data_IF_724453950962
#
_entry.id   IF_724453950962
#
_cell.length_a   1.000
_cell.length_b   1.000
_cell.length_c   1.000
_cell.angle_alpha   90.00
_cell.angle_beta   90.00
_cell.angle_gamma   90.00
#
_symmetry.space_group_name_H-M   'P 1'
#
loop_
_entity.id
_entity.type
_entity.pdbx_description
1 polymer ?
#
# COMPACT_ATOMS: atom_id res chain seq x y z
N UNK A 1 1.42 19.57 2.52
CA UNK A 1 0.11 19.38 1.18
C UNK A 1 0.53 18.19 0.11
N UNK A 2 -0.21 16.84 0.73
CA UNK A 2 -0.03 15.67 -0.18
C UNK A 2 -0.60 16.22 -1.53
N UNK A 3 -1.35 17.58 -1.72
CA UNK A 3 -1.42 18.00 -2.99
C UNK A 3 0.41 18.72 -4.05
N UNK A 4 0.60 19.29 -3.17
CA UNK A 4 1.98 19.25 -3.86
C UNK A 4 3.12 18.79 -3.81
N UNK A 5 2.98 17.82 -3.17
CA UNK A 5 3.94 16.85 -3.16
C UNK A 5 3.40 15.63 -4.69
N UNK A 6 2.66 15.60 -4.73
CA UNK A 6 1.63 14.85 -6.12
C UNK A 6 1.97 15.99 -7.49
N UNK A 7 2.59 16.81 -7.81
CA UNK A 7 2.33 17.81 -8.80
C UNK A 7 4.03 17.38 -8.36
N UNK A 8 4.95 18.00 -7.37
CA UNK A 8 6.27 17.66 -7.47
C UNK A 8 6.68 16.58 -8.24
N UNK A 9 6.32 15.55 -6.72
CA UNK A 9 6.73 14.04 -7.38
C UNK A 9 6.02 12.92 -8.13
N UNK A 10 5.34 14.04 -9.52
CA UNK A 10 4.67 13.21 -10.55
C UNK A 10 5.14 11.98 -10.80
N UNK A 11 4.93 10.52 -11.35
CA UNK A 11 5.54 9.52 -11.49
C UNK A 11 7.08 9.27 -11.18
N UNK A 12 7.81 9.87 -9.98
CA UNK A 12 8.64 9.02 -8.95
C UNK A 12 8.51 8.23 -8.00
N UNK A 13 7.11 7.50 -7.77
CA UNK A 13 6.90 6.23 -7.45
C UNK A 13 7.01 7.22 -5.33
N UNK A 14 6.87 8.85 -5.30
CA UNK A 14 6.54 8.96 -4.23
C UNK A 14 5.01 8.88 -3.60
N UNK A 15 4.15 8.35 -4.39
CA UNK A 15 2.59 9.06 -4.53
C UNK A 15 2.34 7.64 -3.17
N UNK A 16 2.45 6.17 -2.86
CA UNK A 16 1.95 4.76 -2.15
C UNK A 16 2.62 5.65 -0.97
N UNK A 17 4.01 5.41 -0.75
CA UNK A 17 4.46 5.84 0.68
C UNK A 17 3.92 7.01 1.26
N UNK A 18 3.23 8.26 0.54
CA UNK A 18 3.20 9.41 1.18
C UNK A 18 1.98 9.34 1.70
N UNK A 19 0.83 8.83 0.78
CA UNK A 19 -0.54 8.36 1.15
C UNK A 19 -0.80 7.00 2.45
N UNK A 20 -0.23 6.58 2.51
CA UNK A 20 0.45 5.73 3.52
C UNK A 20 0.37 6.28 4.90
N UNK A 21 1.96 7.09 5.30
CA UNK A 21 2.12 8.02 5.92
C UNK A 21 0.49 8.67 6.67
N UNK A 22 0.11 9.42 5.50
CA UNK A 22 -0.91 9.99 5.94
C UNK A 22 -2.35 8.89 6.13
N UNK A 23 -2.02 8.01 6.02
CA UNK A 23 -4.05 7.39 6.17
C UNK A 23 -4.84 7.59 5.43
N UNK A 24 -4.22 7.94 3.76
CA UNK A 24 -5.54 8.50 3.07
C UNK A 24 -5.16 7.13 1.62
N UNK A 25 -4.43 6.37 1.72
CA UNK A 25 -4.21 5.07 0.69
C UNK A 25 -5.59 4.64 0.53
N UNK A 26 -6.31 4.12 1.56
CA UNK A 26 -7.42 3.14 1.54
C UNK A 26 -8.59 3.89 0.89
N UNK A 27 -9.34 4.71 1.44
CA UNK A 27 -9.88 5.87 1.74
C UNK A 27 -10.21 6.54 -0.02
N UNK A 28 -9.04 7.15 -0.34
CA UNK A 28 -8.09 7.62 -1.37
C UNK A 28 -8.82 6.41 -2.16
N UNK A 29 -8.36 5.34 -2.43
CA UNK A 29 -8.56 4.42 -3.56
C UNK A 29 -9.94 4.12 -3.37
N UNK A 30 -10.79 3.93 -2.70
CA UNK A 30 -12.17 3.65 -2.34
C UNK A 30 -12.88 5.06 -3.57
N UNK A 31 -12.79 6.19 -2.81
CA UNK A 31 -13.08 7.40 -3.37
C UNK A 31 -13.12 7.07 -4.91
N UNK A 32 -11.75 6.58 -5.64
CA UNK A 32 -11.55 6.48 -7.32
C UNK A 32 -12.40 5.24 -7.80
N UNK A 33 -13.69 4.49 -6.66
CA UNK A 33 -14.31 3.67 -7.51
C UNK A 33 -13.63 2.20 -7.18
N UNK A 34 -12.28 1.90 -6.59
CA UNK A 34 -11.52 1.15 -6.06
C UNK A 34 -12.50 0.02 -4.99
N UNK A 35 -13.56 -0.26 -4.86
CA UNK A 35 -13.81 -1.28 -3.54
C UNK A 35 -13.42 -2.27 -3.45
N UNK A 36 -12.67 -2.83 -4.14
CA UNK A 36 -11.52 -3.91 -3.49
C UNK A 36 -10.57 -3.42 -2.66
N UNK A 37 -10.16 -2.00 -2.68
CA UNK A 37 -9.55 -1.74 -1.74
C UNK A 37 -9.57 -2.28 -0.24
N UNK A 38 -8.77 -2.68 0.40
CA UNK A 38 -8.91 -3.06 1.52
C UNK A 38 -7.83 -2.93 2.81
N UNK A 39 -8.27 -2.48 4.35
CA UNK A 39 -7.24 -2.20 5.00
C UNK A 39 -6.02 -2.72 5.18
N UNK A 40 -5.44 -3.96 5.22
CA UNK A 40 -4.02 -4.40 4.59
C UNK A 40 -3.34 -4.33 3.40
N UNK A 41 -4.23 -3.46 2.46
CA UNK A 41 -3.33 -2.95 1.17
C UNK A 41 -2.45 -2.13 1.48
N UNK A 42 -2.28 -1.01 2.67
CA UNK A 42 -1.09 -0.54 2.83
C UNK A 42 -0.02 -1.22 2.78
N UNK A 43 0.30 -2.86 3.14
CA UNK A 43 1.58 -3.37 3.10
C UNK A 43 1.50 -4.47 1.77
N UNK A 44 2.30 -4.77 1.41
CA UNK A 44 2.27 -6.20 0.15
C UNK A 44 2.35 -7.45 0.68
N UNK A 45 2.13 -8.23 0.57
CA UNK A 45 2.21 -9.72 0.88
C UNK A 45 3.75 -10.01 0.75
N UNK A 46 4.36 -10.76 1.84
CA UNK A 46 5.69 -11.65 1.23
C UNK A 46 5.28 -12.51 0.73
N UNK A 47 6.59 -12.77 -0.57
CA UNK A 47 6.53 -13.56 -1.41
C UNK A 47 6.18 -14.70 -0.87
N UNK A 48 5.34 -15.88 -1.56
CA UNK A 48 5.23 -16.92 -1.53
C UNK A 48 6.36 -18.11 -1.23
N UNK A 49 7.18 -17.86 -2.15
CA UNK A 49 8.71 -18.30 -2.21
C UNK A 49 9.31 -18.44 -0.91
N UNK A 50 9.30 -16.77 -0.63
CA UNK A 50 9.95 -16.72 0.91
C UNK A 50 9.78 -17.44 1.84
N UNK A 51 7.73 -17.69 2.05
CA UNK A 51 7.44 -18.03 2.58
C UNK A 51 7.87 -19.92 2.77
N UNK A 52 7.88 -20.21 2.30
CA UNK A 52 7.87 -21.48 1.71
C UNK A 52 9.09 -22.08 2.06
N UNK A 53 10.32 -21.05 1.48
CA UNK A 53 11.84 -21.22 1.76
C UNK A 53 12.21 -21.03 3.80
N UNK A 54 11.48 -20.51 4.21
CA UNK A 54 11.41 -20.10 5.87
C UNK A 54 10.07 -20.34 6.43
N UNK A 55 10.25 -21.46 6.78
CA UNK A 55 9.35 -22.01 8.13
C UNK A 55 8.99 -20.89 9.22
N UNK A 56 9.55 -19.82 9.37
CA UNK A 56 9.71 -18.80 10.62
C UNK A 56 8.79 -17.62 10.91
N UNK A 57 8.70 -17.34 8.76
CA UNK A 57 7.98 -16.36 8.36
C UNK A 57 6.46 -16.57 8.23
N UNK A 58 5.88 -15.70 8.81
CA UNK A 58 4.73 -15.38 8.88
C UNK A 58 4.03 -14.21 8.07
N UNK A 59 2.62 -14.53 7.45
CA UNK A 59 1.96 -13.54 6.58
C UNK A 59 1.88 -12.12 7.18
N UNK A 60 1.85 -11.55 6.38
CA UNK A 60 1.35 -9.81 6.81
C UNK A 60 -0.39 -10.24 7.07
N UNK A 61 -0.80 -9.86 7.47
CA UNK A 61 -2.54 -9.65 8.33
C UNK A 61 -2.89 -9.41 7.12
N UNK A 62 -3.82 -10.47 6.99
CA UNK A 62 -5.20 -9.87 5.41
C UNK A 62 -4.65 -10.84 4.41
N UNK A 63 -3.37 -10.86 4.11
CA UNK A 63 -3.16 -11.56 3.18
C UNK A 63 -2.81 -13.47 3.35
#
# INVERSE_FOLDING_TARGET
MLVERGWEFHAEGHRRRSLIRHGSIISGAQARGKANAKSHHVLFPIPEQDLDSNSTLEQNPGY
#
